data_IF_538276211740
#
_entry.id   IF_538276211740
#
_cell.length_a   1.000
_cell.length_b   1.000
_cell.length_c   1.000
_cell.angle_alpha   90.00
_cell.angle_beta   90.00
_cell.angle_gamma   90.00
#
_symmetry.space_group_name_H-M   'P 1'
#
loop_
_entity.id
_entity.type
_entity.pdbx_description
1 polymer ?
#
# COMPACT_ATOMS: atom_id res chain seq x y z
N UNK A 1 -17.55 3.15 5.97
CA UNK A 1 -16.87 2.17 6.80
C UNK A 1 -16.36 1.00 5.46
N UNK A 2 -15.74 0.42 5.89
CA UNK A 2 -15.17 -0.32 4.65
C UNK A 2 -14.96 -1.99 5.51
N UNK A 3 -15.42 -2.54 4.58
CA UNK A 3 -14.81 -4.32 4.73
C UNK A 3 -14.10 -4.50 4.38
N UNK A 4 -12.94 -4.03 3.79
CA UNK A 4 -11.71 -3.82 3.46
C UNK A 4 -10.74 -5.11 3.96
N UNK A 5 -9.99 -5.84 3.64
CA UNK A 5 -9.25 -6.38 4.33
C UNK A 5 -8.01 -6.04 3.79
N UNK A 6 -6.87 -6.09 4.93
CA UNK A 6 -5.33 -6.00 4.55
C UNK A 6 -4.41 -6.92 5.31
N UNK A 7 -3.45 -7.37 4.44
CA UNK A 7 -2.59 -8.66 4.74
C UNK A 7 -1.43 -7.91 4.71
N UNK A 8 -0.97 -8.00 6.42
CA UNK A 8 0.47 -6.96 6.49
C UNK A 8 1.50 -8.39 6.67
N UNK A 9 2.55 -8.32 6.24
CA UNK A 9 3.86 -9.46 6.58
C UNK A 9 5.41 -8.77 7.00
N UNK A 10 5.47 -9.21 7.71
CA UNK A 10 7.03 -8.82 8.06
C UNK A 10 7.42 -9.95 9.21
N UNK A 11 8.37 -10.43 8.90
CA UNK A 11 9.11 -11.64 10.01
C UNK A 11 9.61 -10.61 11.23
N UNK A 12 9.73 -9.25 11.66
CA UNK A 12 9.78 -9.09 13.02
C UNK A 12 8.49 -8.66 13.34
N UNK A 13 8.24 -9.15 14.81
CA UNK A 13 7.42 -8.48 15.51
C UNK A 13 7.11 -7.42 15.94
N UNK A 14 7.84 -6.92 16.10
CA UNK A 14 7.61 -5.49 16.81
C UNK A 14 7.10 -4.75 15.10
N UNK A 15 8.17 -4.60 14.32
CA UNK A 15 7.70 -3.92 13.07
C UNK A 15 6.34 -4.30 12.25
N UNK A 16 6.06 -5.48 12.72
CA UNK A 16 4.57 -5.96 12.26
C UNK A 16 3.36 -5.57 13.03
N UNK A 17 3.43 -5.75 14.24
CA UNK A 17 2.61 -4.38 15.46
C UNK A 17 2.41 -3.33 14.94
N UNK A 18 3.94 -2.55 14.74
CA UNK A 18 3.53 -1.15 13.80
C UNK A 18 3.16 -1.14 12.94
N UNK A 19 3.21 -1.88 11.72
CA UNK A 19 2.41 -1.59 10.58
C UNK A 19 0.88 -1.93 11.07
N UNK A 20 0.56 -3.00 11.29
CA UNK A 20 -0.73 -2.91 11.73
C UNK A 20 -1.61 -1.83 12.77
N UNK A 21 -0.89 -1.45 13.66
CA UNK A 21 -1.34 0.02 14.99
C UNK A 21 -1.38 0.95 13.34
N UNK A 22 -0.79 0.84 12.36
CA UNK A 22 -0.65 2.27 11.83
C UNK A 22 -2.43 2.12 10.57
N UNK A 23 -3.05 0.75 10.87
CA UNK A 23 -4.08 0.14 9.92
C UNK A 23 -5.24 0.15 10.52
N UNK A 24 -4.85 -0.21 11.69
CA UNK A 24 -6.01 -0.89 12.30
C UNK A 24 -7.20 0.59 13.23
N UNK A 25 -6.90 1.78 13.11
CA UNK A 25 -7.69 2.57 13.64
C UNK A 25 -8.76 3.03 12.10
N UNK A 26 -8.48 2.36 11.31
CA UNK A 26 -9.59 2.83 9.70
C UNK A 26 -9.93 1.85 9.76
N UNK A 27 -10.69 0.75 10.32
CA UNK A 27 -11.43 0.05 10.52
C UNK A 27 -10.97 -1.16 9.10
N UNK A 28 -10.12 -1.34 8.48
CA UNK A 28 -9.80 -2.20 7.99
C UNK A 28 -9.78 -3.74 9.00
N UNK A 29 -9.97 -4.86 8.00
CA UNK A 29 -9.72 -6.30 8.64
C UNK A 29 -8.64 -6.40 8.29
N UNK A 30 -7.69 -6.58 9.45
CA UNK A 30 -6.29 -6.68 9.52
C UNK A 30 -5.70 -8.07 9.33
N UNK A 31 -4.97 -8.75 8.47
CA UNK A 31 -4.36 -9.86 8.39
C UNK A 31 -3.00 -10.02 8.47
N UNK A 32 -2.45 -11.09 9.39
CA UNK A 32 -0.96 -10.81 9.50
C UNK A 32 -0.21 -12.38 9.29
N UNK A 33 0.98 -11.93 8.72
CA UNK A 33 1.90 -13.27 8.73
C UNK A 33 3.19 -12.53 8.84
N UNK A 34 4.11 -13.75 9.06
CA UNK A 34 5.35 -13.57 9.39
C UNK A 34 6.42 -14.03 8.46
N UNK A 35 6.19 -14.70 7.08
CA UNK A 35 6.85 -15.22 6.47
C UNK A 35 6.55 -15.43 5.21
N UNK A 36 7.25 -15.22 4.04
CA UNK A 36 6.25 -15.19 2.68
C UNK A 36 5.24 -16.71 1.97
N UNK A 37 5.33 -17.77 2.94
CA UNK A 37 4.76 -18.91 2.67
C UNK A 37 3.29 -18.89 3.15
N UNK A 38 3.56 -18.67 4.63
CA UNK A 38 2.21 -18.48 5.31
C UNK A 38 1.43 -16.93 4.88
N UNK A 39 2.46 -15.97 3.98
CA UNK A 39 1.63 -14.77 3.46
C UNK A 39 0.71 -15.32 2.23
N UNK A 40 1.25 -16.02 1.19
CA UNK A 40 0.45 -16.67 0.28
C UNK A 40 -0.39 -17.05 0.37
N UNK A 41 -0.34 -18.39 1.31
CA UNK A 41 -1.20 -18.93 1.89
C UNK A 41 -2.21 -17.90 2.30
N UNK A 42 -2.06 -16.84 3.28
CA UNK A 42 -3.35 -16.42 3.78
C UNK A 42 -4.06 -15.30 2.76
N UNK A 43 -3.06 -14.85 1.71
CA UNK A 43 -3.62 -14.41 0.58
C UNK A 43 -4.63 -14.89 0.09
N UNK A 44 -3.99 -16.19 -0.45
CA UNK A 44 -4.76 -17.22 -1.51
C UNK A 44 -6.33 -17.99 -0.28
N UNK A 45 -6.13 -17.85 0.93
CA UNK A 45 -7.63 -18.17 1.46
C UNK A 45 -8.29 -16.80 2.20
N UNK A 46 -8.01 -16.07 2.57
CA UNK A 46 -8.27 -14.15 3.11
C UNK A 46 -8.90 -13.77 1.80
N UNK A 47 -8.44 -13.56 0.47
CA UNK A 47 -8.42 -12.40 -0.60
C UNK A 47 -8.43 -11.27 -0.05
N UNK A 48 -7.54 -10.86 0.44
CA UNK A 48 -7.17 -8.95 0.89
C UNK A 48 -7.29 -8.47 -0.22
N UNK A 49 -7.73 -7.25 -0.06
CA UNK A 49 -7.79 -6.03 -0.93
C UNK A 49 -6.56 -5.14 -1.20
N UNK A 50 -5.78 -5.45 -0.26
CA UNK A 50 -4.13 -4.88 0.00
C UNK A 50 -3.57 -5.90 0.57
N UNK A 51 -2.07 -5.83 0.15
CA UNK A 51 -0.90 -6.29 0.67
C UNK A 51 -0.18 -5.11 1.16
N UNK A 52 0.83 -5.54 2.22
CA UNK A 52 1.83 -4.36 2.64
C UNK A 52 2.81 -5.56 3.28
N UNK A 53 3.92 -5.40 2.88
CA UNK A 53 4.79 -6.74 2.77
C UNK A 53 6.20 -6.13 3.19
N UNK A 54 6.96 -6.67 3.96
CA UNK A 54 8.67 -6.55 3.91
C UNK A 54 9.09 -7.20 2.91
N UNK A 55 10.16 -6.36 2.29
CA UNK A 55 11.33 -7.21 1.04
C UNK A 55 11.85 -8.66 1.68
N UNK A 56 12.32 -8.72 2.44
CA UNK A 56 13.10 -9.80 3.06
C UNK A 56 12.11 -10.31 4.07
N UNK A 57 12.10 -11.65 3.45
CA UNK A 57 10.82 -12.20 4.39
C UNK A 57 11.92 -14.22 3.89
N UNK A 58 11.57 -14.78 5.11
CA UNK A 58 11.49 -15.92 5.79
C UNK A 58 10.57 -16.62 3.91
N UNK A 59 11.58 -17.97 3.93
CA UNK A 59 10.89 -18.38 2.54
C UNK A 59 10.47 -18.12 1.30
N UNK A 60 9.59 -16.95 1.17
CA UNK A 60 9.73 -16.38 -0.28
C UNK A 60 9.93 -14.67 0.13
N UNK A 61 10.95 -14.48 -0.94
CA UNK A 61 11.12 -13.50 -0.54
C UNK A 61 10.01 -12.20 -1.33
N UNK A 62 10.39 -10.84 -0.49
CA UNK A 62 9.21 -10.25 -0.75
C UNK A 62 8.98 -9.80 -1.96
N UNK A 63 10.00 -9.40 -2.97
CA UNK A 63 9.99 -9.31 -4.49
C UNK A 63 9.02 -10.11 -5.03
N UNK A 64 9.39 -11.64 -4.69
CA UNK A 64 9.03 -12.74 -5.13
C UNK A 64 7.37 -12.98 -4.97
N UNK A 65 7.51 -12.61 -4.17
CA UNK A 65 5.82 -12.47 -3.53
C UNK A 65 4.97 -11.49 -4.28
N UNK A 66 5.77 -9.88 -4.43
CA UNK A 66 4.78 -9.24 -4.60
C UNK A 66 5.03 -9.61 -6.14
N UNK A 67 5.94 -9.79 -7.01
CA UNK A 67 5.55 -10.72 -8.66
C UNK A 67 4.21 -11.72 -8.45
N UNK A 68 4.72 -12.36 -7.75
CA UNK A 68 2.97 -13.59 -7.69
C UNK A 68 1.96 -12.74 -7.61
N UNK A 69 1.91 -12.16 -6.97
CA UNK A 69 0.48 -11.33 -6.56
C UNK A 69 -0.22 -10.49 -7.50
N UNK A 70 0.94 -9.30 -7.77
CA UNK A 70 0.87 -9.10 -9.00
C UNK A 70 0.01 -9.58 -10.02
N UNK A 71 0.43 -10.76 -10.34
CA UNK A 71 0.89 -11.81 -11.92
C UNK A 71 -0.46 -12.46 -11.42
N UNK A 72 -0.95 -12.80 -10.63
CA UNK A 72 -2.26 -13.57 -10.58
C UNK A 72 -3.34 -13.10 -10.30
N UNK A 73 -3.58 -11.57 -9.40
CA UNK A 73 -4.41 -10.89 -10.04
C UNK A 73 -4.63 -9.86 -10.67
N UNK A 74 -3.42 -9.53 -11.72
CA UNK A 74 -3.62 -8.63 -12.36
C UNK A 74 -3.87 -7.19 -12.28
N UNK A 75 -3.21 -6.96 -11.11
CA UNK A 75 -2.73 -5.68 -10.45
C UNK A 75 -3.99 -5.70 -9.90
N UNK A 76 -4.90 -6.34 -9.49
CA UNK A 76 -6.10 -6.25 -8.89
C UNK A 76 -5.97 -5.75 -7.41
N UNK A 77 -5.09 -6.57 -6.69
CA UNK A 77 -4.85 -6.70 -5.56
C UNK A 77 -2.96 -6.19 -5.56
N UNK A 78 -3.36 -4.46 -4.96
CA UNK A 78 -2.06 -3.91 -4.98
C UNK A 78 -1.22 -4.26 -4.02
N UNK A 79 0.13 -4.40 -4.33
CA UNK A 79 1.20 -4.62 -3.25
C UNK A 79 2.25 -3.13 -2.66
N UNK A 80 2.08 -3.00 -1.07
CA UNK A 80 3.09 -1.45 -0.79
C UNK A 80 4.07 -2.88 -0.43
N UNK A 81 5.27 -2.08 -0.98
CA UNK A 81 6.32 -2.73 0.03
C UNK A 81 6.96 -1.78 1.19
N UNK A 82 7.27 -2.03 2.12
CA UNK A 82 7.80 -1.43 3.36
C UNK A 82 9.08 -2.05 3.86
N UNK A 83 10.24 -1.11 4.09
CA UNK A 83 11.31 -2.49 3.86
C UNK A 83 12.88 -1.08 4.84
N UNK A 84 13.14 -2.12 5.36
CA UNK A 84 14.40 -1.04 6.22
C UNK A 84 15.35 -1.60 5.46
N UNK A 85 15.84 -2.35 4.58
CA UNK A 85 17.08 -2.79 3.67
C UNK A 85 17.23 -2.23 2.70
N UNK A 86 16.01 -2.40 1.69
CA UNK A 86 16.68 -2.10 0.61
C UNK A 86 16.28 -0.34 0.62
N UNK A 87 17.75 0.41 0.33
CA UNK A 87 17.21 1.52 0.33
C UNK A 87 17.74 2.06 -1.14
N UNK A 88 17.35 3.44 -1.67
CA UNK A 88 17.80 3.87 -3.00
C UNK A 88 16.59 3.95 -3.81
N UNK A 89 16.69 5.07 -4.70
CA UNK A 89 15.68 5.07 -5.69
C UNK A 89 15.48 4.07 -7.07
N UNK A 90 16.92 2.95 -6.92
CA UNK A 90 16.74 1.57 -7.79
C UNK A 90 16.24 0.93 -7.27
N UNK A 91 16.08 0.59 -5.77
CA UNK A 91 15.07 -0.64 -5.41
C UNK A 91 13.61 -0.38 -5.43
N UNK A 92 13.38 1.16 -5.56
CA UNK A 92 12.00 1.54 -5.39
C UNK A 92 11.42 1.26 -7.40
N UNK A 93 12.50 1.73 -7.82
CA UNK A 93 11.97 1.70 -9.55
C UNK A 93 12.32 0.42 -10.04
N UNK A 94 12.68 -0.56 -9.11
CA UNK A 94 12.85 -2.07 -9.57
C UNK A 94 11.63 -2.91 -9.34
N UNK A 95 11.41 -2.48 -7.89
CA UNK A 95 9.98 -3.26 -7.24
C UNK A 95 8.83 -2.47 -8.06
N UNK A 96 8.63 -1.33 -8.61
CA UNK A 96 7.66 -1.16 -9.53
C UNK A 96 7.38 -1.39 -10.85
N UNK A 97 8.65 -1.20 -11.57
CA UNK A 97 8.68 -1.83 -12.54
C UNK A 97 8.69 -3.25 -13.33
N UNK A 98 9.50 -3.78 -11.95
CA UNK A 98 9.97 -5.31 -12.40
C UNK A 98 9.08 -6.58 -11.75
N UNK A 99 8.75 -6.04 -10.68
CA UNK A 99 7.92 -6.53 -9.89
C UNK A 99 6.72 -6.45 -9.34
N UNK A 100 6.11 -5.75 -10.28
CA UNK A 100 4.67 -4.98 -9.91
C UNK A 100 3.96 -4.57 -8.75
N UNK A 101 5.08 -3.64 -7.81
CA UNK A 101 4.42 -3.03 -6.56
C UNK A 101 4.14 -2.12 -7.11
N UNK A 102 2.63 -1.70 -6.11
CA UNK A 102 2.17 -0.58 -6.14
C UNK A 102 2.70 0.84 -5.63
N UNK A 103 3.41 0.48 -4.62
CA UNK A 103 3.98 1.40 -4.36
C UNK A 103 4.97 0.67 -3.09
N UNK A 104 6.52 1.81 -2.76
CA UNK A 104 6.99 1.23 -1.63
C UNK A 104 7.80 2.18 -1.19
N UNK A 105 7.66 2.18 0.56
CA UNK A 105 8.58 3.26 1.44
C UNK A 105 9.66 2.54 2.23
N UNK A 106 10.69 3.09 2.80
CA UNK A 106 11.52 2.88 3.24
C UNK A 106 11.40 3.18 5.11
N UNK A 107 11.61 2.20 6.09
CA UNK A 107 11.62 2.36 7.37
C UNK A 107 12.50 3.46 7.49
N UNK A 108 12.31 3.91 8.65
CA UNK A 108 11.21 4.37 9.48
C UNK A 108 9.64 4.68 8.79
N UNK A 109 8.49 4.12 8.53
CA UNK A 109 7.65 4.75 7.28
C UNK A 109 6.97 5.55 7.98
N UNK A 110 6.84 6.69 7.50
CA UNK A 110 6.18 8.25 7.44
C UNK A 110 4.42 7.67 8.16
N UNK A 111 3.57 7.63 8.91
CA UNK A 111 2.33 7.01 9.34
C UNK A 111 1.66 7.39 7.21
N UNK A 112 1.50 9.01 7.95
CA UNK A 112 0.45 9.21 7.01
C UNK A 112 0.62 9.25 5.50
N UNK A 113 1.87 9.24 4.67
CA UNK A 113 1.98 9.18 3.68
C UNK A 113 1.47 7.90 3.33
N UNK A 114 2.13 6.85 4.62
CA UNK A 114 1.31 5.44 3.99
C UNK A 114 -0.09 5.04 3.56
N UNK A 115 -0.67 5.83 4.99
CA UNK A 115 -2.12 6.01 4.97
C UNK A 115 -2.95 6.39 3.76
N UNK A 116 -2.14 7.78 2.66
CA UNK A 116 -2.39 7.65 1.61
C UNK A 116 -2.14 7.34 0.72
N UNK A 117 -1.88 6.61 0.90
CA UNK A 117 -1.37 5.40 -0.76
C UNK A 117 -2.27 4.48 -0.16
N UNK A 118 -2.24 4.14 0.91
CA UNK A 118 -3.43 3.09 1.14
C UNK A 118 -4.83 3.50 0.58
N UNK A 119 -5.09 4.19 1.42
CA UNK A 119 -6.41 5.53 0.87
C UNK A 119 -6.67 5.63 -0.12
N UNK A 120 -5.66 5.75 -1.02
CA UNK A 120 -5.44 6.20 -2.99
C UNK A 120 -5.83 4.92 -3.56
N UNK A 121 -5.33 3.76 -3.22
CA UNK A 121 -4.99 2.83 -4.20
C UNK A 121 -6.70 1.84 -3.53
N UNK A 122 -7.16 1.78 -2.12
CA UNK A 122 -8.50 1.53 -2.24
C UNK A 122 -9.58 1.82 -2.18
N UNK A 123 -9.10 3.40 -3.24
CA UNK A 123 -9.98 4.38 -3.63
C UNK A 123 -11.16 4.55 -2.56
N UNK A 124 -10.78 4.72 -1.34
CA UNK A 124 -11.71 4.99 -0.10
C UNK A 124 -11.62 6.53 0.13
N UNK A 125 -10.53 7.77 -0.48
CA UNK A 125 -11.13 8.50 -0.46
C UNK A 125 -12.00 8.90 -1.31
N UNK A 126 -12.20 8.43 -2.34
CA UNK A 126 -13.78 8.57 -3.36
C UNK A 126 -14.92 9.06 -2.94
N UNK A 127 -15.04 8.19 -1.37
CA UNK A 127 -15.59 7.77 -0.48
C UNK A 127 -15.77 9.43 0.02
N UNK A 128 -15.06 9.92 0.25
CA UNK A 128 -15.11 11.14 0.99
C UNK A 128 -15.76 12.60 0.53
N UNK A 129 -15.19 12.41 -1.25
CA UNK A 129 -15.35 13.30 -2.42
C UNK A 129 -16.93 13.04 -2.72
N UNK A 130 -17.29 11.91 -2.34
CA UNK A 130 -19.14 11.36 -2.59
C UNK A 130 -19.83 12.39 -1.57
N UNK A 131 -19.27 12.91 -0.60
CA UNK A 131 -19.86 13.61 0.46
C UNK A 131 -19.91 14.91 0.06
N UNK A 132 -19.19 15.76 -0.87
CA UNK A 132 -19.16 16.85 -1.37
C UNK A 132 -20.42 17.60 -2.15
N UNK A 133 -20.80 18.46 -1.56
CA UNK A 133 -22.08 18.75 -2.25
C UNK A 133 -22.49 18.96 -3.13
N UNK A 134 -21.00 19.10 -4.33
CA UNK A 134 -21.33 19.80 -5.72
C UNK A 134 -20.35 19.43 -6.71
N UNK A 135 -20.34 18.53 -7.61
CA UNK A 135 -19.73 17.97 -8.70
C UNK A 135 -18.64 18.85 -9.00
N UNK A 136 -19.46 20.06 -9.60
CA UNK A 136 -18.56 20.89 -10.20
C UNK A 136 -17.48 21.48 -9.06
N UNK A 137 -18.01 21.62 -8.04
CA UNK A 137 -16.69 22.37 -6.40
C UNK A 137 -15.76 21.28 -6.66
N UNK A 138 -16.33 19.96 -6.98
CA UNK A 138 -15.21 18.76 -6.68
C UNK A 138 -14.25 18.69 -7.91
N UNK A 139 -14.28 19.00 -8.91
CA UNK A 139 -13.67 19.39 -10.13
C UNK A 139 -12.91 20.81 -10.15
N UNK A 140 -13.41 21.27 -9.73
CA UNK A 140 -12.55 22.64 -9.65
C UNK A 140 -11.25 22.50 -8.66
N UNK A 141 -11.87 22.08 -7.32
CA UNK A 141 -10.78 21.75 -6.40
C UNK A 141 -9.81 20.68 -6.68
N UNK A 142 -10.14 19.62 -7.38
CA UNK A 142 -9.11 18.62 -7.92
C UNK A 142 -8.28 19.61 -8.91
N UNK A 143 -8.88 20.39 -9.92
CA UNK A 143 -7.81 21.25 -10.41
C UNK A 143 -6.92 21.75 -10.16
N UNK A 144 -7.34 22.92 -9.25
CA UNK A 144 -6.80 23.63 -8.49
C UNK A 144 -5.41 23.06 -7.43
N UNK A 145 -5.60 21.91 -6.73
CA UNK A 145 -5.04 21.09 -6.55
C UNK A 145 -3.52 20.65 -7.31
N UNK A 146 -4.39 20.00 -7.88
CA UNK A 146 -3.39 19.50 -9.40
C UNK A 146 -2.31 20.33 -9.53
N UNK A 147 -3.02 21.79 -10.11
CA UNK A 147 -2.11 22.96 -10.58
C UNK A 147 -1.14 23.73 -9.61
N UNK A 148 -1.38 23.76 -8.52
CA UNK A 148 -0.71 23.89 -7.21
C UNK A 148 0.10 22.95 -6.77
N UNK A 149 0.06 21.67 -6.97
CA UNK A 149 1.20 20.66 -6.65
C UNK A 149 1.98 20.48 -8.34
N UNK A 150 1.55 20.83 -9.31
CA UNK A 150 2.58 21.33 -10.71
C UNK A 150 3.50 22.27 -10.53
N UNK A 151 2.83 23.26 -9.94
CA UNK A 151 3.91 24.26 -9.53
C UNK A 151 4.56 24.36 -8.63
N UNK A 152 4.39 23.54 -7.34
CA UNK A 152 5.35 23.62 -6.59
C UNK A 152 6.51 22.04 -7.25
N UNK A 153 5.84 21.07 -7.82
CA UNK A 153 6.24 20.17 -8.37
C UNK A 153 7.52 20.57 -9.49
N UNK A 154 6.73 21.70 -10.15
CA UNK A 154 7.28 22.25 -11.14
C UNK A 154 8.16 23.16 -10.81
N UNK A 155 6.45 23.53 -9.74
CA UNK A 155 6.27 24.60 -9.06
C UNK A 155 6.59 24.89 -8.19
N UNK A 156 5.59 24.22 -8.80
CA UNK A 156 4.96 24.28 -8.80
C UNK A 156 5.16 24.49 -8.88
#
# INVERSE_FOLDING_TARGET
MTDKKILIVDYDAASLASLAAIIEPYRFQVIKAADGQSAYEKFSQEKPDLVILEAILPKIHGFDLTKRISEETHGRVPVIIVTGLYRGPQYRLEALSTFGAADYFEKPVDRERLMRSVMSLLNEDEEIEEDLPNPDQVIETLSSRVKAEARAGEKK
#
